data_IF_950126129873
#
_entry.id   IF_950126129873
#
_cell.length_a   1.000
_cell.length_b   1.000
_cell.length_c   1.000
_cell.angle_alpha   90.00
_cell.angle_beta   90.00
_cell.angle_gamma   90.00
#
_symmetry.space_group_name_H-M   'P 1'
#
loop_
_entity.id
_entity.type
_entity.pdbx_description
1 polymer ?
#
# COMPACT_ATOMS: atom_id res chain seq x y z
N UNK A 1 2.32 20.86 14.78
CA UNK A 1 1.94 19.12 14.91
C UNK A 1 1.49 18.36 13.95
N UNK A 2 2.62 18.11 13.58
CA UNK A 2 1.83 16.72 12.61
C UNK A 2 1.71 15.78 13.33
N UNK A 3 0.66 15.30 13.13
CA UNK A 3 -0.24 13.77 13.11
C UNK A 3 0.33 12.96 12.73
N UNK A 4 1.45 11.79 13.11
CA UNK A 4 2.01 11.13 12.74
C UNK A 4 0.94 9.72 12.90
N UNK A 5 0.12 9.31 11.57
CA UNK A 5 -0.48 8.42 11.15
C UNK A 5 0.43 7.27 10.58
N UNK A 6 0.33 6.12 11.52
CA UNK A 6 1.51 4.84 11.29
C UNK A 6 1.48 4.99 9.78
N UNK A 7 2.51 4.62 9.12
CA UNK A 7 2.34 4.16 7.61
C UNK A 7 1.77 3.07 7.64
N UNK A 8 1.47 2.06 8.31
CA UNK A 8 0.84 0.70 7.88
C UNK A 8 -0.77 1.13 8.20
N UNK A 9 -1.24 2.20 9.23
CA UNK A 9 -2.86 2.88 9.07
C UNK A 9 -3.51 3.34 7.42
N UNK A 10 -1.99 4.29 7.04
CA UNK A 10 -2.22 4.78 5.84
C UNK A 10 -2.26 4.02 4.64
N UNK A 11 -1.53 2.71 4.47
CA UNK A 11 -2.00 1.95 3.35
C UNK A 11 -2.76 1.70 3.45
N UNK A 12 -3.39 0.67 4.80
CA UNK A 12 -4.87 0.35 5.02
C UNK A 12 -5.93 1.25 4.27
N UNK A 13 -5.80 2.08 4.32
CA UNK A 13 -6.37 3.43 4.45
C UNK A 13 -6.50 3.37 2.59
N UNK A 14 -5.48 3.64 2.37
CA UNK A 14 -5.16 3.76 0.51
C UNK A 14 -5.72 2.22 0.06
N UNK A 15 -5.83 0.95 0.58
CA UNK A 15 -6.68 0.05 0.19
C UNK A 15 -8.14 0.24 0.52
N UNK A 16 -8.17 0.16 2.00
CA UNK A 16 -9.86 0.50 1.69
C UNK A 16 -10.61 1.75 0.70
N UNK A 17 -9.85 2.65 0.33
CA UNK A 17 -10.27 3.43 -0.69
C UNK A 17 -10.67 2.61 -1.88
N UNK A 18 -9.43 1.57 -2.58
CA UNK A 18 -9.81 1.61 -3.64
C UNK A 18 -10.37 0.42 -3.56
N UNK A 19 -10.34 -0.24 -2.78
CA UNK A 19 -12.27 -1.03 -2.15
C UNK A 19 -13.37 -0.98 -2.10
N UNK A 20 -13.45 0.71 -1.63
CA UNK A 20 -14.69 1.13 -1.69
C UNK A 20 -14.84 2.26 -2.71
N UNK A 21 -14.10 1.74 -4.21
CA UNK A 21 -14.29 2.32 -5.43
C UNK A 21 -14.36 3.42 -5.11
N UNK A 22 -13.33 4.87 -4.66
CA UNK A 22 -12.86 5.59 -4.57
C UNK A 22 -11.30 6.19 -4.64
N UNK A 23 -11.21 5.65 -6.11
CA UNK A 23 -9.38 5.95 -6.72
C UNK A 23 -9.20 7.21 -6.75
N UNK A 24 -10.20 8.28 -7.07
CA UNK A 24 -9.79 9.68 -6.51
C UNK A 24 -9.41 10.16 -4.99
N UNK A 25 -9.80 9.27 -4.17
CA UNK A 25 -9.28 9.61 -2.78
C UNK A 25 -7.65 9.19 -2.42
N UNK A 26 -7.49 7.67 -3.19
CA UNK A 26 -6.21 7.25 -3.64
C UNK A 26 -5.15 7.99 -3.93
N UNK A 27 -5.75 8.89 -5.20
CA UNK A 27 -5.07 9.58 -5.86
C UNK A 27 -4.87 10.93 -5.23
N UNK A 28 -5.46 11.79 -4.12
CA UNK A 28 -5.34 12.66 -3.68
C UNK A 28 -4.38 12.34 -2.56
N UNK A 29 -3.69 11.32 -2.27
CA UNK A 29 -2.68 10.98 -1.04
C UNK A 29 -1.49 10.45 -1.73
N UNK A 30 -1.49 10.57 -3.00
CA UNK A 30 -0.32 10.73 -3.71
C UNK A 30 1.01 11.84 -4.23
N UNK A 31 1.83 11.50 -3.83
CA UNK A 31 2.89 12.42 -4.53
C UNK A 31 2.16 13.69 -5.95
N UNK A 32 2.53 14.50 -6.33
CA UNK A 32 2.08 14.75 -7.74
C UNK A 32 2.99 14.30 -8.97
N UNK A 33 4.01 13.44 -8.90
CA UNK A 33 4.50 12.43 -10.00
C UNK A 33 4.26 11.08 -9.27
N UNK A 34 3.39 10.74 -8.77
CA UNK A 34 3.19 9.46 -8.36
C UNK A 34 1.47 9.52 -9.11
N UNK A 35 0.85 10.86 -8.44
CA UNK A 35 -1.03 10.98 -9.04
C UNK A 35 -0.87 10.66 -11.05
N UNK A 36 0.78 11.27 -11.29
CA UNK A 36 0.61 11.64 -12.77
C UNK A 36 0.90 10.19 -13.19
N UNK A 37 1.69 9.11 -12.86
CA UNK A 37 1.84 8.14 -13.65
C UNK A 37 0.78 7.22 -13.25
N UNK A 38 0.43 6.66 -11.83
CA UNK A 38 -0.75 5.97 -11.70
C UNK A 38 -1.99 6.44 -11.69
N UNK A 39 -2.52 6.76 -13.27
CA UNK A 39 -4.11 7.08 -13.73
C UNK A 39 -4.97 6.71 -12.39
N UNK A 40 -6.39 7.61 -12.59
CA UNK A 40 -7.31 6.68 -12.08
C UNK A 40 -8.11 5.79 -12.85
N UNK A 41 -7.96 5.89 -14.01
CA UNK A 41 -8.30 4.56 -15.18
C UNK A 41 -7.29 3.36 -14.60
N UNK A 42 -5.97 3.48 -14.35
CA UNK A 42 -5.00 2.08 -14.30
C UNK A 42 -4.96 1.79 -12.32
N UNK A 43 -5.59 2.51 -11.75
CA UNK A 43 -6.25 2.04 -10.11
C UNK A 43 -7.64 1.22 -10.72
N UNK A 44 -8.35 1.56 -11.45
CA UNK A 44 -9.74 0.99 -11.47
C UNK A 44 -9.19 -0.37 -12.38
N UNK A 45 -9.06 -0.33 -13.33
CA UNK A 45 -8.16 -1.27 -14.31
C UNK A 45 -7.75 -2.73 -13.58
N UNK A 46 -6.49 -2.04 -12.79
CA UNK A 46 -5.79 -3.33 -11.92
C UNK A 46 -6.66 -3.37 -10.75
N UNK A 47 -7.35 -2.88 -10.15
CA UNK A 47 -8.29 -3.47 -9.00
C UNK A 47 -9.52 -4.07 -9.59
N UNK A 48 -9.62 -4.04 -10.64
CA UNK A 48 -10.93 -4.78 -11.30
C UNK A 48 -10.33 -5.80 -12.12
N UNK A 49 -9.15 -6.07 -12.49
CA UNK A 49 -8.39 -7.31 -12.72
C UNK A 49 -7.84 -8.53 -10.99
N UNK A 50 -7.36 -7.57 -10.17
CA UNK A 50 -7.65 -8.21 -8.86
C UNK A 50 -8.99 -9.01 -8.70
N UNK A 51 -9.74 -8.34 -8.48
CA UNK A 51 -11.12 -8.67 -8.01
C UNK A 51 -11.60 -9.61 -8.68
N UNK A 52 -11.29 -9.37 -10.51
CA UNK A 52 -11.47 -10.74 -11.50
C UNK A 52 -10.95 -12.54 -10.83
N UNK A 53 -9.92 -12.16 -10.26
CA UNK A 53 -8.94 -13.24 -10.13
C UNK A 53 -9.04 -13.75 -9.00
N UNK A 54 -9.27 -12.92 -7.50
CA UNK A 54 -9.54 -13.49 -6.76
C UNK A 54 -10.58 -13.43 -5.75
N UNK A 55 -11.62 -12.97 -6.31
CA UNK A 55 -12.98 -12.45 -5.52
C UNK A 55 -12.67 -11.06 -4.32
N UNK A 56 -13.61 -11.05 -3.96
CA UNK A 56 -13.55 -9.50 -2.77
C UNK A 56 -12.64 -9.45 -2.06
N UNK A 57 -12.34 -8.53 -1.42
CA UNK A 57 -11.07 -7.92 -0.61
C UNK A 57 -12.59 -8.03 0.81
N UNK A 58 -11.97 -9.55 1.95
CA UNK A 58 -11.98 -9.35 2.95
C UNK A 58 -11.78 -9.00 4.04
N UNK A 59 -10.50 -9.19 4.05
CA UNK A 59 -9.96 -8.42 5.16
C UNK A 59 -8.11 -8.07 4.39
N UNK A 60 -7.82 -7.35 5.16
CA UNK A 60 -6.61 -6.95 5.30
C UNK A 60 -5.63 -6.79 6.60
N UNK A 61 -4.28 -6.92 6.48
CA UNK A 61 -2.98 -7.43 7.56
C UNK A 61 -1.81 -6.95 7.11
N UNK A 62 -0.86 -6.07 7.96
CA UNK A 62 0.18 -5.55 7.16
C UNK A 62 1.14 -5.72 8.63
N UNK A 63 2.45 -5.11 7.88
CA UNK A 63 3.33 -4.42 8.77
C UNK A 63 4.30 -3.79 8.22
N UNK A 64 5.11 -3.13 8.82
CA UNK A 64 6.05 -1.90 8.02
C UNK A 64 7.08 -2.31 7.82
N UNK A 65 7.47 -2.19 6.58
CA UNK A 65 9.27 -2.44 6.11
C UNK A 65 10.06 -0.94 5.75
N UNK A 66 11.15 -0.53 6.78
CA UNK A 66 11.80 0.26 6.71
C UNK A 66 13.04 0.27 5.84
N UNK A 67 13.36 0.88 5.20
CA UNK A 67 14.56 0.84 4.23
C UNK A 67 15.64 2.32 5.15
N UNK A 68 16.75 1.94 5.56
CA UNK A 68 17.39 2.59 5.87
C UNK A 68 18.87 1.99 5.18
N UNK A 69 19.51 2.94 4.26
CA UNK A 69 20.70 2.49 3.89
C UNK A 69 20.65 1.80 3.33
N UNK A 70 20.17 1.36 2.35
CA UNK A 70 20.29 0.46 1.40
C UNK A 70 19.70 -1.46 2.13
N UNK A 71 19.72 -1.16 3.48
CA UNK A 71 19.38 -2.23 4.05
C UNK A 71 17.52 -2.61 4.50
N UNK A 72 17.06 -3.60 4.07
CA UNK A 72 15.82 -3.90 3.84
C UNK A 72 15.87 -3.97 5.85
N UNK A 73 15.47 -3.85 6.81
CA UNK A 73 14.86 -3.67 7.78
C UNK A 73 13.29 -4.05 7.87
N UNK A 74 12.57 -5.32 7.76
CA UNK A 74 11.52 -6.15 8.49
C UNK A 74 11.55 -5.50 10.02
N UNK A 75 11.25 -4.17 9.76
CA UNK A 75 10.38 -3.80 11.56
C UNK A 75 9.69 -4.94 12.03
N UNK A 76 9.28 -5.03 13.32
CA UNK A 76 8.43 -5.68 13.78
C UNK A 76 6.80 -4.96 13.45
N UNK A 77 5.68 -5.65 13.53
CA UNK A 77 4.38 -5.39 13.60
C UNK A 77 4.44 -4.41 14.04
N UNK A 78 3.97 -3.17 13.27
CA UNK A 78 3.75 -1.64 14.23
C UNK A 78 2.88 -1.93 15.14
N UNK A 79 3.48 -1.21 16.34
CA UNK A 79 2.34 -1.40 17.70
C UNK A 79 1.23 0.00 17.56
N UNK A 80 -0.13 -0.45 17.28
CA UNK A 80 -1.06 0.65 17.14
C UNK A 80 -0.57 2.04 17.57
N UNK A 81 -0.41 3.13 16.71
CA UNK A 81 -0.57 4.24 17.27
C UNK A 81 1.20 5.01 17.64
N UNK A 82 2.50 4.22 16.78
CA UNK A 82 3.80 4.41 16.91
C UNK A 82 3.94 5.34 15.49
N UNK A 83 4.42 6.05 15.73
CA UNK A 83 4.91 7.13 14.73
C UNK A 83 6.11 6.35 14.21
N UNK A 84 5.90 5.75 12.21
CA UNK A 84 7.14 5.46 11.64
C UNK A 84 7.79 6.36 10.81
N UNK A 85 8.77 5.86 10.98
CA UNK A 85 9.87 7.27 10.18
C UNK A 85 9.68 6.98 8.77
N UNK A 86 9.48 8.04 7.69
CA UNK A 86 9.58 7.96 6.20
C UNK A 86 10.86 8.40 5.65
N UNK A 87 11.17 8.02 4.95
CA UNK A 87 10.55 6.88 3.92
C UNK A 87 9.96 5.52 4.41
N UNK A 88 9.25 5.47 4.01
CA UNK A 88 8.62 3.64 4.42
C UNK A 88 7.90 2.57 3.22
N UNK A 89 7.79 1.95 3.20
CA UNK A 89 6.28 1.15 2.59
C UNK A 89 5.80 0.21 3.77
N UNK A 90 4.50 0.15 3.92
CA UNK A 90 3.50 -0.73 4.22
C UNK A 90 3.27 -1.77 3.34
N UNK A 91 3.71 -2.92 4.26
CA UNK A 91 3.29 -3.77 3.36
C UNK A 91 2.08 -4.63 3.75
N UNK A 92 1.18 -5.02 2.84
CA UNK A 92 -0.34 -5.71 2.93
C UNK A 92 -0.44 -7.27 2.92
N UNK A 93 -0.71 -8.12 3.65
CA UNK A 93 -1.80 -9.55 2.57
C UNK A 93 -2.87 -9.10 2.66
N UNK A 94 -3.76 -8.71 1.77
CA UNK A 94 -4.69 -8.78 1.13
C UNK A 94 -5.86 -10.10 1.16
N UNK A 95 -6.54 -10.54 1.94
CA UNK A 95 -7.27 -11.75 2.47
C UNK A 95 -8.64 -11.95 0.99
N UNK A 96 -8.92 -12.33 0.26
CA UNK A 96 -9.65 -12.44 -0.45
C UNK A 96 -10.45 -13.43 -0.95
N UNK A 97 -11.87 -13.42 -1.20
CA UNK A 97 -12.59 -15.21 -0.98
C UNK A 97 -12.08 -16.27 -1.89
N UNK A 98 -10.79 -16.25 -2.90
CA UNK A 98 -10.16 -16.74 -3.22
C UNK A 98 -9.09 -16.57 -3.51
N UNK A 99 -8.55 -16.99 -2.40
CA UNK A 99 -6.87 -16.20 -2.30
C UNK A 99 -6.30 -14.99 -1.56
N UNK A 100 -4.99 -15.05 -1.81
CA UNK A 100 -4.78 -14.06 -0.80
C UNK A 100 -3.63 -13.34 -2.30
N UNK A 101 -3.39 -11.60 -2.15
CA UNK A 101 -2.83 -10.60 -2.81
C UNK A 101 -2.20 -10.15 -1.62
N UNK A 102 -0.67 -9.52 -2.21
CA UNK A 102 0.15 -8.70 -1.65
C UNK A 102 -0.16 -7.63 -1.84
N UNK A 103 0.05 -6.26 -1.27
CA UNK A 103 -0.16 -5.15 -1.76
C UNK A 103 1.68 -4.18 -0.88
N UNK A 104 2.23 -3.77 -1.71
CA UNK A 104 3.23 -2.65 -1.44
C UNK A 104 2.65 -0.90 -1.66
N UNK A 105 2.74 -0.35 -0.92
CA UNK A 105 2.61 1.00 -0.65
C UNK A 105 3.72 1.97 0.21
N UNK A 106 4.59 2.54 -0.64
CA UNK A 106 5.73 3.36 -0.65
C UNK A 106 4.70 4.78 -0.06
N UNK A 107 5.82 5.03 0.91
CA UNK A 107 6.05 6.75 1.06
C UNK A 107 7.02 7.02 1.03
N UNK A 108 6.86 8.68 0.36
CA UNK A 108 8.21 9.75 0.92
C UNK A 108 8.52 10.37 2.03
N UNK A 109 9.08 11.38 1.57
CA UNK A 109 9.69 12.03 3.05
C UNK A 109 8.82 12.63 3.93
N UNK A 110 7.33 13.00 2.90
CA UNK A 110 6.27 14.38 3.33
C UNK A 110 4.74 13.15 3.59
N UNK A 111 5.20 11.89 3.74
CA UNK A 111 4.28 10.77 4.14
C UNK A 111 3.15 10.81 2.62
N UNK A 112 3.68 11.22 1.85
CA UNK A 112 2.64 11.35 0.70
C UNK A 112 3.23 9.37 -0.63
N UNK A 113 1.85 8.72 -0.99
CA UNK A 113 1.90 8.07 -1.63
C UNK A 113 3.03 7.81 -2.68
N UNK A 114 4.19 7.80 -2.91
CA UNK A 114 5.01 7.74 -4.00
C UNK A 114 4.85 6.31 -4.80
N UNK A 115 4.36 5.64 -4.36
CA UNK A 115 4.41 4.08 -5.04
C UNK A 115 3.07 2.86 -4.57
N UNK A 116 2.62 2.35 -5.18
CA UNK A 116 1.50 0.66 -5.18
C UNK A 116 1.62 0.11 -5.93
N UNK A 117 1.85 -1.39 -5.09
CA UNK A 117 2.07 -2.48 -6.23
C UNK A 117 1.17 -3.34 -5.53
N UNK A 118 0.05 -4.24 -6.30
CA UNK A 118 -0.67 -5.16 -6.09
C UNK A 118 -0.05 -6.28 -6.91
N UNK A 119 -0.11 -7.52 -6.28
CA UNK A 119 0.33 -8.66 -7.25
C UNK A 119 0.14 -9.76 -6.17
N UNK A 120 0.40 -11.77 -7.02
CA UNK A 120 0.18 -12.69 -5.94
C UNK A 120 1.12 -12.67 -5.40
N UNK A 121 1.02 -13.26 -4.03
CA UNK A 121 2.81 -13.32 -3.32
C UNK A 121 4.21 -14.15 -3.74
N UNK A 122 3.87 -14.86 -4.96
CA UNK A 122 4.80 -15.43 -5.50
C UNK A 122 5.73 -14.87 -6.51
N UNK A 123 4.79 -13.22 -6.80
CA UNK A 123 5.96 -12.10 -7.58
C UNK A 123 6.40 -11.10 -6.76
N UNK A 124 5.82 -10.99 -5.71
CA UNK A 124 6.91 -10.11 -4.19
C UNK A 124 8.21 -9.81 -4.14
N UNK A 125 9.28 -11.05 -4.57
CA UNK A 125 10.21 -10.95 -4.69
C UNK A 125 11.30 -10.56 -5.59
N UNK A 126 10.25 -10.05 -6.54
CA UNK A 126 10.88 -9.62 -7.56
C UNK A 126 10.08 -7.86 -7.51
N UNK A 127 9.88 -7.64 -6.91
CA UNK A 127 8.98 -6.29 -6.49
C UNK A 127 10.36 -5.81 -6.46
N UNK A 128 10.43 -3.74 -7.03
CA UNK A 128 11.29 -3.05 -6.57
C UNK A 128 11.77 -2.67 -5.28
N UNK A 129 12.38 -2.64 -4.72
CA UNK A 129 12.27 -1.96 -2.98
C UNK A 129 12.38 -0.18 -2.81
#
# INVERSE_FOLDING_TARGET
MQSSIPVLAQAEEAIGLLAAGDPDAVRARMSYTCARAITRRALVTVWREVLASVGALESCAGHVVLETDGAVRRTQPATPGEATAVPAIGRLVLHHEAGEMVARVSFDRHGRVNGLLIGPPEAEPAWPF
#
